data_IF_292434180072
#
_entry.id   IF_292434180072
#
_cell.length_a   1.000
_cell.length_b   1.000
_cell.length_c   1.000
_cell.angle_alpha   90.00
_cell.angle_beta   90.00
_cell.angle_gamma   90.00
#
_symmetry.space_group_name_H-M   'P 1'
#
loop_
_entity.id
_entity.type
_entity.pdbx_description
1 polymer ?
#
# COMPACT_ATOMS: atom_id res chain seq x y z
N UNK A 1 -10.21 -10.84 4.47
CA UNK A 1 -9.10 -11.09 3.64
C UNK A 1 -8.04 -11.29 4.19
N UNK A 2 -6.74 -11.90 2.96
CA UNK A 2 -5.38 -12.71 3.42
C UNK A 2 -4.82 -11.13 2.69
N UNK A 3 -3.55 -10.56 3.71
CA UNK A 3 -3.04 -9.77 3.74
C UNK A 3 -1.62 -9.31 3.62
N UNK A 4 -0.69 -9.04 3.07
CA UNK A 4 1.13 -8.91 3.56
C UNK A 4 0.98 -7.75 3.93
N UNK A 5 1.44 -7.19 5.58
CA UNK A 5 1.00 -6.26 6.15
C UNK A 5 2.79 -5.79 6.89
N UNK A 6 2.75 -4.97 7.02
CA UNK A 6 4.02 -4.57 7.55
C UNK A 6 3.80 -3.30 8.44
N UNK A 7 4.20 -3.66 9.90
CA UNK A 7 3.92 -2.37 11.16
C UNK A 7 5.27 -2.08 11.65
N UNK A 8 5.89 -1.29 12.15
CA UNK A 8 7.63 -0.74 12.48
C UNK A 8 6.59 -0.05 13.62
N UNK A 9 7.61 -0.17 14.96
CA UNK A 9 7.55 0.65 15.76
C UNK A 9 8.73 1.99 15.72
N UNK A 10 9.11 3.22 16.48
CA UNK A 10 10.18 3.87 16.25
C UNK A 10 11.51 2.79 16.99
N UNK A 11 11.28 2.57 17.81
CA UNK A 11 12.03 1.23 18.79
C UNK A 11 12.72 0.64 17.59
N UNK A 12 12.15 -0.58 16.44
CA UNK A 12 12.18 -1.15 15.46
C UNK A 12 13.01 -0.82 14.73
N UNK A 13 12.20 0.63 14.03
CA UNK A 13 12.53 1.53 12.94
C UNK A 13 14.23 1.18 13.52
N UNK A 14 15.04 2.04 14.37
CA UNK A 14 16.41 2.12 14.77
C UNK A 14 16.59 1.08 14.95
N UNK A 15 16.40 0.10 15.71
CA UNK A 15 17.16 -1.12 15.33
C UNK A 15 17.56 -2.10 13.93
N UNK A 16 15.96 -1.56 13.11
CA UNK A 16 16.48 -2.85 12.12
C UNK A 16 16.81 -2.38 11.44
N UNK A 17 16.85 -0.56 11.50
CA UNK A 17 18.30 -0.09 10.73
C UNK A 17 19.72 0.33 10.93
N UNK A 18 19.75 -0.45 12.05
CA UNK A 18 21.07 -0.79 12.35
C UNK A 18 21.34 -2.03 12.35
N UNK A 19 20.96 -3.03 12.62
CA UNK A 19 20.69 -4.70 12.60
C UNK A 19 20.91 -4.77 10.75
N UNK A 20 20.27 -4.53 10.17
CA UNK A 20 19.96 -4.49 8.58
C UNK A 20 21.43 -4.14 7.77
N UNK A 21 22.03 -4.01 8.20
CA UNK A 21 23.45 -3.55 7.63
C UNK A 21 24.35 -4.30 8.12
N UNK A 22 24.37 -5.57 8.95
CA UNK A 22 24.81 -6.66 9.56
C UNK A 22 24.10 -8.19 8.90
N UNK A 23 23.21 -7.69 9.03
CA UNK A 23 22.11 -9.44 8.29
C UNK A 23 21.00 -8.48 7.61
N UNK A 24 20.77 -9.30 6.13
CA UNK A 24 19.54 -9.10 5.70
C UNK A 24 18.26 -9.78 6.71
N UNK A 25 18.19 -10.68 7.13
CA UNK A 25 17.36 -11.65 8.16
C UNK A 25 16.37 -10.62 9.23
N UNK A 26 17.67 -9.79 9.26
CA UNK A 26 17.38 -8.60 10.39
C UNK A 26 15.62 -7.51 9.62
N UNK A 27 16.07 -7.74 8.33
CA UNK A 27 14.94 -6.59 7.36
C UNK A 27 14.24 -7.31 7.36
N UNK A 28 13.96 -8.80 6.38
CA UNK A 28 13.27 -9.89 6.41
C UNK A 28 12.17 -11.02 7.00
N UNK A 29 13.03 -10.77 8.37
CA UNK A 29 12.78 -11.87 9.07
C UNK A 29 11.90 -11.74 10.25
N UNK A 30 11.85 -12.26 11.46
CA UNK A 30 10.58 -12.27 12.33
C UNK A 30 10.55 -11.03 13.52
N UNK A 31 11.83 -10.15 12.96
CA UNK A 31 11.62 -8.92 14.00
C UNK A 31 11.48 -7.93 12.71
N UNK A 32 11.51 -8.15 11.74
CA UNK A 32 11.21 -6.61 10.97
C UNK A 32 9.69 -5.98 10.73
N UNK A 33 8.65 -6.28 11.16
CA UNK A 33 7.44 -6.03 11.28
C UNK A 33 6.94 -6.28 10.35
N UNK A 34 7.30 -7.62 9.53
CA UNK A 34 6.69 -7.83 8.43
C UNK A 34 5.68 -8.67 8.87
N UNK A 35 4.51 -9.06 8.57
CA UNK A 35 3.65 -10.37 8.80
C UNK A 35 2.72 -10.74 7.66
N UNK A 36 1.85 -11.96 7.43
CA UNK A 36 0.67 -12.48 6.59
C UNK A 36 -0.04 -12.86 7.54
N UNK A 37 -1.36 -12.71 6.98
CA UNK A 37 -2.79 -13.25 7.56
C UNK A 37 -3.77 -12.64 7.74
N UNK A 38 -4.88 -12.74 8.18
CA UNK A 38 -6.23 -12.53 7.93
C UNK A 38 -6.42 -10.83 8.73
N UNK A 39 -6.93 -10.13 7.67
CA UNK A 39 -7.34 -8.63 8.00
C UNK A 39 -8.83 -8.35 7.64
N UNK A 40 -9.45 -7.58 8.95
CA UNK A 40 -10.60 -7.04 8.29
C UNK A 40 -11.41 -6.56 7.17
N UNK A 41 -12.02 -6.71 6.46
CA UNK A 41 -12.11 -6.06 5.43
C UNK A 41 -12.72 -4.43 5.82
N UNK A 42 -12.48 -3.29 5.13
CA UNK A 42 -12.61 -2.47 4.75
C UNK A 42 -14.44 -1.79 4.33
N UNK A 43 -14.72 -1.05 5.40
CA UNK A 43 -15.83 -0.87 4.53
C UNK A 43 -15.91 0.57 4.20
N UNK A 44 -16.70 0.96 3.09
CA UNK A 44 -16.56 2.53 2.25
C UNK A 44 -16.97 3.77 3.66
N UNK A 45 -15.75 4.58 3.66
CA UNK A 45 -15.12 5.72 4.74
C UNK A 45 -17.04 6.97 4.25
N UNK A 46 -16.88 6.57 2.90
CA UNK A 46 -17.98 8.08 2.34
C UNK A 46 -18.51 7.10 1.30
N UNK A 47 -19.36 8.51 1.21
CA UNK A 47 -20.36 7.62 -0.20
C UNK A 47 -19.70 8.06 -1.25
N UNK A 48 -18.32 9.01 -1.82
CA UNK A 48 -17.55 8.92 -2.81
C UNK A 48 -16.50 7.98 -2.89
N UNK A 49 -16.52 6.80 -1.87
CA UNK A 49 -15.52 5.95 -2.32
C UNK A 49 -15.99 4.98 -2.62
N UNK A 50 -14.68 4.05 -3.09
CA UNK A 50 -15.07 2.51 -3.82
C UNK A 50 -14.75 1.36 -3.24
N UNK A 51 -14.79 0.39 -3.05
CA UNK A 51 -14.80 -0.79 -2.52
C UNK A 51 -13.49 -2.17 -3.64
N UNK A 52 -12.80 -2.28 -3.71
CA UNK A 52 -12.03 -2.86 -4.61
C UNK A 52 -11.45 -4.45 -3.92
N UNK A 53 -12.23 -5.45 -4.81
CA UNK A 53 -11.21 -6.62 -4.70
C UNK A 53 -10.28 -6.90 -5.32
N UNK A 54 -9.21 -7.23 -4.88
CA UNK A 54 -7.85 -6.94 -5.04
C UNK A 54 -7.52 -8.33 -6.25
N UNK A 55 -7.52 -7.76 -7.38
CA UNK A 55 -6.93 -9.50 -8.60
C UNK A 55 -5.58 -9.78 -8.49
N UNK A 56 -4.78 -9.05 -8.32
CA UNK A 56 -3.13 -8.66 -8.84
C UNK A 56 -2.95 -7.41 -7.90
N UNK A 57 -1.61 -7.54 -7.26
CA UNK A 57 -0.89 -7.00 -6.33
C UNK A 57 0.39 -6.91 -6.75
N UNK A 58 1.34 -6.01 -7.46
CA UNK A 58 2.87 -5.75 -7.61
C UNK A 58 3.71 -5.12 -5.80
N UNK A 59 4.45 -5.29 -6.25
CA UNK A 59 5.86 -4.83 -5.29
C UNK A 59 6.76 -3.98 -6.50
N UNK A 60 6.62 -2.82 -5.39
CA UNK A 60 7.07 -1.51 -5.88
C UNK A 60 8.71 -1.68 -5.33
N UNK A 61 9.63 -0.37 -5.90
CA UNK A 61 11.10 -0.34 -5.44
C UNK A 61 10.99 0.21 -3.95
N UNK A 62 9.72 1.35 -3.84
CA UNK A 62 9.06 1.81 -2.65
C UNK A 62 9.32 1.06 -1.87
N UNK A 63 7.98 -0.04 -1.36
CA UNK A 63 8.08 -1.17 -0.60
C UNK A 63 9.06 -1.72 -0.30
N UNK A 64 9.94 -2.07 -1.13
CA UNK A 64 11.15 -2.93 -0.92
C UNK A 64 12.00 -1.57 0.38
N UNK A 65 12.00 -0.45 -0.50
CA UNK A 65 12.53 0.86 0.06
C UNK A 65 12.10 0.74 1.93
N UNK A 66 10.82 0.87 1.61
CA UNK A 66 10.49 0.72 3.21
C UNK A 66 10.86 -0.48 4.08
N UNK A 67 10.49 -1.22 3.78
CA UNK A 67 10.86 -2.85 4.81
C UNK A 67 11.99 -2.59 4.50
N UNK A 68 13.24 -2.27 3.68
CA UNK A 68 14.44 -1.92 3.90
C UNK A 68 14.96 -0.70 4.83
N UNK A 69 14.10 0.23 5.15
CA UNK A 69 14.11 1.19 6.15
C UNK A 69 15.32 2.10 5.37
N UNK A 70 15.20 2.18 3.98
CA UNK A 70 15.92 3.42 2.69
C UNK A 70 14.99 4.14 2.43
N UNK A 71 13.85 4.12 2.76
CA UNK A 71 12.57 5.24 2.11
C UNK A 71 12.74 5.95 3.89
N UNK A 72 12.15 8.22 3.72
CA UNK A 72 12.92 8.71 4.62
C UNK A 72 11.29 8.30 5.70
N UNK A 73 11.19 8.76 6.59
CA UNK A 73 10.13 8.59 7.94
C UNK A 73 9.27 10.32 7.43
N UNK A 74 10.17 11.11 6.47
CA UNK A 74 9.15 12.01 6.05
C UNK A 74 8.17 11.51 4.82
N UNK A 75 7.74 10.36 4.72
CA UNK A 75 6.77 9.95 3.72
C UNK A 75 5.95 9.56 4.89
N UNK A 76 5.98 9.66 6.19
CA UNK A 76 4.73 9.35 6.94
C UNK A 76 3.46 10.05 6.75
N UNK A 77 3.02 11.27 6.01
CA UNK A 77 1.79 11.92 5.79
C UNK A 77 1.39 10.80 4.81
N UNK A 78 2.00 9.75 3.75
CA UNK A 78 1.29 9.36 3.07
C UNK A 78 1.84 7.84 3.14
N UNK A 79 1.48 7.22 4.23
CA UNK A 79 1.65 6.64 4.95
C UNK A 79 1.79 6.22 5.91
N UNK A 80 0.75 5.28 6.17
CA UNK A 80 0.04 5.29 7.66
C UNK A 80 0.67 3.67 7.85
N UNK A 81 0.93 3.48 9.35
CA UNK A 81 1.33 1.98 9.66
C UNK A 81 0.03 1.41 10.95
N UNK A 82 0.02 0.07 10.55
CA UNK A 82 0.07 -0.92 9.91
C UNK A 82 0.38 -0.83 8.33
N UNK A 83 0.59 -0.75 7.54
CA UNK A 83 0.79 -0.69 5.75
C UNK A 83 0.38 -2.32 5.18
N UNK A 84 -0.09 -2.46 4.50
CA UNK A 84 -0.93 -3.02 3.68
C UNK A 84 0.20 -3.27 2.39
N UNK A 85 1.45 -4.36 1.97
CA UNK A 85 2.19 -3.79 0.64
C UNK A 85 1.54 -4.64 -0.92
N UNK A 86 2.18 -3.75 -1.22
CA UNK A 86 1.63 -3.96 -3.02
C UNK A 86 0.75 -2.75 -3.39
N UNK A 87 1.33 -1.71 -4.15
CA UNK A 87 0.19 -0.98 -4.25
C UNK A 87 0.44 -0.38 -6.07
N UNK A 88 1.21 -1.16 -6.56
CA UNK A 88 0.50 -1.27 -7.74
C UNK A 88 -0.53 -2.71 -8.61
N UNK A 89 -2.05 -2.10 -8.46
CA UNK A 89 -3.15 -3.10 -8.54
C UNK A 89 -3.65 -3.06 -9.30
N UNK A 90 -4.10 -4.30 -9.64
CA UNK A 90 -5.15 -4.37 -11.00
C UNK A 90 -6.80 -5.09 -9.80
N UNK A 91 -7.46 -4.53 -10.09
CA UNK A 91 -8.40 -5.03 -8.78
C UNK A 91 -9.89 -4.72 -9.74
N UNK A 92 -11.24 -5.35 -8.81
CA UNK A 92 -12.19 -5.14 -9.61
C UNK A 92 -13.15 -4.85 -8.87
N UNK A 93 -14.04 -3.41 -9.26
CA UNK A 93 -14.81 -2.82 -8.33
C UNK A 93 -16.18 -3.41 -8.21
N UNK A 94 -16.19 -3.75 -6.53
CA UNK A 94 -16.91 -4.53 -5.99
C UNK A 94 -17.87 -4.10 -5.01
N UNK A 95 -17.59 -2.66 -4.68
CA UNK A 95 -19.26 -1.54 -4.34
C UNK A 95 -18.66 -0.02 -4.40
N UNK A 96 -19.42 0.57 -4.94
CA UNK A 96 -19.24 1.77 -5.20
C UNK A 96 -20.34 2.93 -3.83
N UNK A 97 -19.81 3.90 -3.78
CA UNK A 97 -20.35 4.86 -2.43
C UNK A 97 -21.69 5.54 -3.65
N UNK A 98 -22.88 6.15 -2.86
CA UNK A 98 -23.59 6.99 -3.32
C UNK A 98 -23.71 8.39 -3.97
N UNK A 99 -22.55 8.38 -4.39
CA UNK A 99 -22.31 9.70 -4.63
C UNK A 99 -20.94 9.21 -6.03
N UNK A 100 -20.46 8.29 -6.15
CA UNK A 100 -19.71 7.90 -7.16
C UNK A 100 -20.27 7.73 -8.84
N UNK A 101 -19.64 7.88 -9.58
CA UNK A 101 -20.35 8.09 -11.27
C UNK A 101 -19.33 7.70 -11.96
N UNK A 102 -18.05 7.43 -11.58
CA UNK A 102 -17.09 7.32 -12.82
C UNK A 102 -16.57 5.69 -12.84
N UNK A 103 -17.28 4.73 -12.21
CA UNK A 103 -16.87 3.31 -12.11
C UNK A 103 -18.51 2.63 -11.64
N UNK A 104 -18.04 1.40 -12.04
CA UNK A 104 -19.55 0.45 -11.60
C UNK A 104 -19.38 -0.70 -10.76
N UNK A 105 -19.71 -1.45 -10.08
CA UNK A 105 -19.41 -2.95 -9.61
C UNK A 105 -19.15 -3.68 -11.00
N UNK A 106 -18.22 -4.51 -10.73
CA UNK A 106 -17.98 -5.67 -11.78
C UNK A 106 -16.59 -5.17 -12.49
N UNK A 107 -16.70 -3.68 -12.56
CA UNK A 107 -15.65 -2.96 -13.76
C UNK A 107 -14.18 -3.51 -13.03
N UNK A 108 -13.61 -4.02 -13.85
CA UNK A 108 -11.81 -3.72 -13.94
C UNK A 108 -11.09 -2.45 -13.88
N UNK A 109 -10.28 -2.56 -12.61
CA UNK A 109 -9.58 -0.98 -12.81
C UNK A 109 -8.38 -0.85 -12.31
N UNK A 110 -7.02 -0.15 -12.74
CA UNK A 110 -5.79 -0.65 -12.74
C UNK A 110 -5.84 0.67 -11.76
N UNK A 111 -5.10 0.87 -10.18
CA UNK A 111 -4.81 1.79 -9.44
C UNK A 111 -3.92 2.27 -9.95
N UNK A 112 -3.56 3.70 -10.07
CA UNK A 112 -2.71 5.05 -10.01
C UNK A 112 -1.97 5.11 -8.63
N UNK A 113 -1.01 4.39 -7.77
CA UNK A 113 -0.35 4.99 -6.36
C UNK A 113 -0.32 6.43 -6.07
N UNK A 114 0.04 7.02 -8.15
CA UNK A 114 0.60 7.95 -7.79
C UNK A 114 -0.10 9.28 -8.24
N UNK A 115 -0.57 10.46 -7.33
CA UNK A 115 -1.10 11.39 -7.93
C UNK A 115 -0.17 12.85 -8.37
N UNK A 116 0.08 12.66 -9.39
CA UNK A 116 0.69 14.46 -9.93
C UNK A 116 -0.51 15.22 -9.56
N UNK A 117 0.34 16.28 -8.79
CA UNK A 117 -0.44 17.44 -8.59
C UNK A 117 -0.65 18.69 -9.64
N UNK A 118 0.56 18.17 -10.76
CA UNK A 118 1.18 19.10 -11.66
C UNK A 118 1.42 18.66 -13.03
N UNK A 119 1.01 17.36 -13.00
CA UNK A 119 1.30 17.29 -14.57
C UNK A 119 0.49 17.08 -15.50
N UNK A 120 -0.30 18.22 -16.50
CA UNK A 120 -0.90 18.27 -17.31
C UNK A 120 -0.23 17.78 -18.39
N UNK A 121 0.10 16.48 -18.46
CA UNK A 121 0.22 15.69 -19.88
C UNK A 121 -0.73 16.04 -20.81
N UNK A 122 -0.23 16.82 -22.03
CA UNK A 122 -1.22 16.93 -23.36
C UNK A 122 -1.86 15.56 -23.52
N UNK A 123 -2.80 14.51 -23.38
CA UNK A 123 -3.22 13.67 -23.66
C UNK A 123 -3.59 13.91 -25.32
N UNK A 124 -2.54 13.64 -26.25
CA UNK A 124 -2.99 13.08 -27.74
C UNK A 124 -3.60 12.70 -27.45
N UNK A 125 -5.55 12.36 -27.87
CA UNK A 125 -6.00 11.16 -28.60
C UNK A 125 -5.46 10.77 -29.77
#
# INVERSE_FOLDING_TARGET
>A
MQAVSFNVTIPGYLLGKGLGKLTESAVFGGLSGLSYGETAEPSLPADDWVRLEILQAGICGSDVGTLTFKTSPAMEPFSSFPAVLGHEILARVVEVGGAVRSVEPGQRVAVSPVSYTHLTLPTKA
#
